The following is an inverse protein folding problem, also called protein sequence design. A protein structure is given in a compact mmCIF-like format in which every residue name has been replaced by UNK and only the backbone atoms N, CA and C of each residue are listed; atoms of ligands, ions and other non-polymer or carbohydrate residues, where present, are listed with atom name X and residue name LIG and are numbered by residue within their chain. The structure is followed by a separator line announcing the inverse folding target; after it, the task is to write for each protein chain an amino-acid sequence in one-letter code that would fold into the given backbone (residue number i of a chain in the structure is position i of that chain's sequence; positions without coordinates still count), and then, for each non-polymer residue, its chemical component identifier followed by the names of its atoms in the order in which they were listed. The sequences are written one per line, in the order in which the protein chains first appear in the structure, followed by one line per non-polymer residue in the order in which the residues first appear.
data_IF_033214301462
#
_entry.id   IF_033214301462
#
_cell.length_a   1.000
_cell.length_b   1.000
_cell.length_c   1.000
_cell.angle_alpha   90.00
_cell.angle_beta   90.00
_cell.angle_gamma   90.00
#
_symmetry.space_group_name_H-M   'P 1'
#
loop_
_entity.id
_entity.type
_entity.pdbx_description
1 polymer ?
#
# COMPACT_ATOMS: atom_id res chain seq x y z
N UNK A 1 25.80 -2.27 -65.26
CA UNK A 1 25.13 -3.55 -64.87
C UNK A 1 23.47 -3.85 -64.32
N UNK A 2 22.39 -3.96 -65.23
CA UNK A 2 21.06 -3.52 -64.85
C UNK A 2 20.40 -4.74 -64.07
N UNK A 3 20.22 -4.55 -63.10
CA UNK A 3 19.53 -5.64 -62.25
C UNK A 3 18.31 -6.16 -62.82
N UNK A 4 18.24 -7.72 -63.33
CA UNK A 4 16.63 -8.34 -63.44
C UNK A 4 15.63 -7.83 -62.39
N UNK A 5 14.52 -8.06 -63.07
CA UNK A 5 13.18 -7.72 -62.30
C UNK A 5 12.76 -8.06 -60.95
N UNK A 6 13.29 -9.81 -61.09
CA UNK A 6 13.48 -10.73 -59.50
C UNK A 6 14.64 -10.02 -58.78
N UNK A 7 15.64 -9.35 -59.52
CA UNK A 7 16.54 -9.03 -57.94
C UNK A 7 16.13 -7.84 -57.38
N UNK A 8 15.27 -6.95 -58.06
CA UNK A 8 14.44 -6.26 -57.92
C UNK A 8 13.90 -6.18 -56.85
N UNK A 9 12.66 -6.89 -57.45
CA UNK A 9 11.78 -7.71 -56.36
C UNK A 9 11.98 -8.40 -55.21
N UNK A 10 13.08 -9.19 -54.87
CA UNK A 10 13.60 -9.72 -54.15
C UNK A 10 14.46 -8.64 -52.73
N UNK A 11 14.94 -7.81 -53.49
CA UNK A 11 15.74 -6.59 -53.01
C UNK A 11 14.58 -6.12 -51.55
N UNK A 12 13.63 -5.42 -52.70
CA UNK A 12 12.28 -4.79 -51.96
C UNK A 12 11.75 -5.58 -50.77
N UNK A 13 11.22 -6.69 -51.11
CA UNK A 13 10.68 -7.49 -50.44
C UNK A 13 11.71 -7.72 -48.85
N UNK A 14 12.55 -7.99 -48.71
CA UNK A 14 13.64 -7.70 -48.14
C UNK A 14 13.91 -7.10 -46.85
N UNK A 15 13.92 -5.67 -47.47
CA UNK A 15 13.58 -4.37 -46.84
C UNK A 15 12.43 -4.17 -46.45
N UNK A 16 11.63 -4.46 -46.84
CA UNK A 16 10.18 -4.11 -46.38
C UNK A 16 9.78 -5.18 -45.07
N UNK A 17 10.31 -6.68 -45.47
CA UNK A 17 10.37 -7.29 -44.31
C UNK A 17 11.57 -6.90 -42.77
N UNK A 18 12.29 -6.30 -43.08
CA UNK A 18 13.33 -5.35 -42.01
C UNK A 18 12.28 -4.29 -41.48
N UNK A 19 11.88 -3.51 -42.67
CA UNK A 19 11.46 -2.37 -41.94
C UNK A 19 10.42 -2.72 -40.57
N UNK A 20 9.38 -3.97 -41.34
CA UNK A 20 8.45 -4.70 -40.45
C UNK A 20 8.58 -4.86 -39.04
N UNK A 21 10.10 -5.25 -39.30
CA UNK A 21 10.64 -6.20 -38.11
C UNK A 21 10.96 -5.13 -36.98
N UNK A 22 11.34 -3.78 -37.51
CA UNK A 22 11.69 -2.80 -37.05
C UNK A 22 10.63 -2.14 -36.12
N UNK A 23 9.65 -1.74 -36.79
CA UNK A 23 8.68 -1.30 -36.57
C UNK A 23 7.78 -2.27 -35.77
N UNK A 24 7.65 -3.24 -35.93
CA UNK A 24 7.27 -4.11 -34.51
C UNK A 24 7.95 -4.56 -33.27
N UNK A 25 9.04 -4.14 -33.48
CA UNK A 25 10.11 -3.94 -32.30
C UNK A 25 9.99 -2.49 -31.31
N UNK A 26 9.65 -1.79 -32.30
CA UNK A 26 9.81 -0.24 -32.00
C UNK A 26 8.28 -0.22 -31.24
N UNK A 27 7.29 -1.03 -31.30
CA UNK A 27 6.07 -0.91 -31.22
C UNK A 27 5.91 -1.80 -29.56
N UNK A 28 6.69 -2.62 -29.43
CA UNK A 28 6.76 -3.45 -28.34
C UNK A 28 7.44 -2.48 -27.04
N UNK A 29 8.83 -1.84 -27.99
CA UNK A 29 9.18 -1.20 -26.79
C UNK A 29 8.38 -0.15 -26.05
N UNK A 30 8.02 0.62 -26.96
CA UNK A 30 6.65 1.94 -26.91
C UNK A 30 6.08 1.63 -26.02
N UNK A 31 4.78 -0.16 -25.88
CA UNK A 31 4.44 -0.47 -24.87
C UNK A 31 4.39 -0.82 -23.46
N UNK A 32 6.28 -1.13 -23.71
CA UNK A 32 6.70 -1.92 -22.33
C UNK A 32 7.45 -0.54 -21.55
N UNK A 33 7.60 0.62 -22.19
CA UNK A 33 7.38 2.32 -21.95
C UNK A 33 6.62 2.90 -21.41
N UNK A 34 5.60 2.52 -21.99
CA UNK A 34 4.19 3.04 -21.50
C UNK A 34 3.84 2.30 -20.19
N UNK A 35 3.62 0.90 -20.35
CA UNK A 35 3.78 -0.16 -19.19
C UNK A 35 4.87 0.82 -17.98
N UNK A 36 5.94 1.44 -17.97
CA UNK A 36 6.55 1.47 -17.13
C UNK A 36 6.51 2.64 -16.74
N UNK A 37 6.24 3.95 -17.56
CA UNK A 37 5.22 4.97 -17.32
C UNK A 37 4.29 5.42 -16.76
N UNK A 38 2.92 4.03 -16.76
CA UNK A 38 2.12 3.84 -16.05
C UNK A 38 2.58 3.32 -14.21
N UNK A 39 3.61 3.99 -13.87
CA UNK A 39 3.77 3.69 -12.55
C UNK A 39 3.04 4.20 -11.22
N UNK A 40 1.97 3.60 -11.20
CA UNK A 40 0.94 3.52 -10.24
C UNK A 40 1.57 3.08 -9.01
N UNK A 41 3.22 3.07 -8.42
CA UNK A 41 3.36 3.28 -7.71
C UNK A 41 2.77 4.03 -6.55
N UNK A 42 2.40 2.57 -4.99
CA UNK A 42 1.83 3.24 -3.86
C UNK A 42 2.15 4.80 -3.04
N UNK A 43 1.28 5.85 -2.88
CA UNK A 43 2.35 6.28 -1.90
C UNK A 43 2.03 6.09 -0.63
N UNK A 44 3.15 6.10 0.10
CA UNK A 44 3.33 5.64 1.02
C UNK A 44 2.37 6.61 2.11
N UNK A 45 1.24 6.04 3.17
CA UNK A 45 0.57 6.54 4.07
C UNK A 45 0.07 6.02 5.09
N UNK A 46 0.04 6.68 5.97
CA UNK A 46 -0.66 6.63 6.99
C UNK A 46 -1.76 6.75 7.15
N UNK A 47 -2.78 5.86 8.28
CA UNK A 47 -4.10 6.31 8.66
C UNK A 47 -4.43 6.02 9.89
N UNK A 48 -5.22 7.19 10.11
CA UNK A 48 -5.77 7.62 11.69
C UNK A 48 -7.48 7.01 11.64
N UNK A 49 -7.79 5.87 12.46
CA UNK A 49 -8.70 6.00 12.52
C UNK A 49 -9.58 6.49 13.75
N UNK A 50 -10.97 7.55 13.03
CA UNK A 50 -11.43 8.32 14.67
C UNK A 50 -12.87 7.52 13.91
N UNK A 51 -13.28 6.91 14.40
CA UNK A 51 -14.41 6.70 14.61
C UNK A 51 -15.57 7.00 15.90
N UNK A 52 -14.82 7.51 17.28
CA UNK A 52 -15.77 8.16 17.84
C UNK A 52 -15.09 9.44 18.17
N UNK A 53 -15.98 10.27 18.52
CA UNK A 53 -15.58 11.69 18.89
C UNK A 53 -14.81 12.23 20.01
N UNK A 54 -13.13 12.62 19.19
CA UNK A 54 -12.39 12.93 20.06
C UNK A 54 -12.63 14.39 21.27
N UNK A 55 -11.94 13.96 22.83
CA UNK A 55 -12.06 14.99 23.59
C UNK A 55 -10.85 16.11 23.23
N UNK A 56 -11.39 17.41 23.95
CA UNK A 56 -10.62 18.41 23.85
C UNK A 56 -8.95 18.33 24.10
N UNK A 57 -8.44 17.13 24.98
CA UNK A 57 -7.42 17.27 25.30
C UNK A 57 -6.60 15.94 24.47
N UNK A 58 -6.85 15.75 23.35
CA UNK A 58 -6.91 14.89 22.32
C UNK A 58 -6.11 15.69 21.06
N UNK A 59 -4.71 15.11 21.01
CA UNK A 59 -3.88 15.79 19.29
C UNK A 59 -3.35 14.50 18.50
N UNK A 60 -3.29 15.48 17.65
CA UNK A 60 -2.77 14.29 16.51
C UNK A 60 -1.36 15.36 16.16
N UNK A 61 -0.10 14.66 15.99
CA UNK A 61 1.02 14.86 15.61
C UNK A 61 1.66 14.80 13.97
N UNK A 62 2.40 15.41 13.65
CA UNK A 62 2.70 15.27 11.96
C UNK A 62 4.47 15.81 11.84
N UNK A 63 5.12 15.52 12.16
CA UNK A 63 6.20 15.84 12.00
C UNK A 63 6.94 16.64 13.36
N UNK A 64 6.54 18.37 12.41
CA UNK A 64 6.99 19.21 14.01
C UNK A 64 5.62 19.80 14.20
N UNK A 65 4.58 19.28 13.39
CA UNK A 65 3.19 19.96 13.63
C UNK A 65 2.61 19.41 14.65
N UNK A 66 1.49 20.01 15.93
CA UNK A 66 0.57 19.38 16.19
C UNK A 66 -0.80 20.28 16.76
N UNK A 67 -1.59 19.21 16.16
CA UNK A 67 -3.46 19.00 15.56
C UNK A 67 -3.82 18.65 17.06
N UNK A 68 -4.47 20.57 17.45
CA UNK A 68 -5.36 20.15 19.33
C UNK A 68 -6.75 20.00 18.86
N UNK A 69 -7.73 18.92 19.28
CA UNK A 69 -8.90 19.14 19.39
C UNK A 69 -9.27 20.10 20.25
N UNK A 70 -10.53 21.36 19.77
CA UNK A 70 -10.86 22.41 20.24
C UNK A 70 -9.91 22.97 21.36
N UNK A 71 -8.47 22.69 20.92
CA UNK A 71 -7.33 23.48 21.84
C UNK A 71 -7.54 24.99 21.67
N UNK A 72 -7.35 25.80 22.88
CA UNK A 72 -7.00 27.02 23.09
C UNK A 72 -5.43 27.52 23.16
N UNK A 73 -4.75 26.46 23.16
CA UNK A 73 -3.36 26.72 23.15
C UNK A 73 -2.32 26.89 21.90
N UNK A 74 -1.21 27.16 22.07
CA UNK A 74 -0.48 27.19 20.82
C UNK A 74 -0.04 26.17 19.43
N UNK A 75 -0.57 24.87 19.74
CA UNK A 75 -0.85 24.30 18.72
C UNK A 75 -2.03 24.21 17.50
N UNK A 76 -1.77 23.78 16.48
CA UNK A 76 -2.67 24.48 15.31
C UNK A 76 -4.44 23.55 15.85
N UNK A 77 -4.87 24.67 16.24
CA UNK A 77 -6.86 24.34 16.57
C UNK A 77 -7.58 23.57 15.45
N UNK A 78 -7.98 22.03 16.32
CA UNK A 78 -9.05 21.45 14.76
C UNK A 78 -10.15 21.77 15.47
N UNK A 79 -11.36 22.44 14.80
CA UNK A 79 -12.32 22.56 15.77
C UNK A 79 -13.38 20.95 15.78
N UNK A 80 -13.64 20.77 16.66
CA UNK A 80 -14.09 19.16 16.78
C UNK A 80 -15.66 19.11 16.25
N UNK A 81 -16.54 20.19 16.38
CA UNK A 81 -17.77 20.02 15.83
C UNK A 81 -18.84 19.06 16.51
N UNK A 82 -20.01 18.46 16.76
CA UNK A 82 -20.40 17.69 17.00
C UNK A 82 -21.04 16.54 17.00
N UNK A 83 -19.58 15.85 15.75
CA UNK A 83 -19.58 14.39 15.56
C UNK A 83 -18.46 14.06 15.11
N UNK A 84 -18.09 12.63 15.27
CA UNK A 84 -16.64 12.21 14.88
C UNK A 84 -16.21 12.53 13.48
N UNK A 85 -17.67 12.54 12.66
CA UNK A 85 -17.76 12.85 10.65
C UNK A 85 -16.66 14.46 10.86
N UNK A 86 -17.89 14.86 11.73
CA UNK A 86 -17.35 16.57 11.46
C UNK A 86 -15.99 16.64 11.77
N UNK A 87 -15.45 16.08 13.47
CA UNK A 87 -14.30 16.33 13.51
C UNK A 87 -12.99 15.42 12.48
N UNK A 88 -13.42 15.06 11.55
CA UNK A 88 -12.72 13.97 11.09
C UNK A 88 -12.01 14.87 9.76
N UNK A 89 -13.71 15.54 9.05
CA UNK A 89 -13.88 16.69 8.00
C UNK A 89 -12.90 17.75 8.92
N UNK A 90 -12.89 18.31 9.78
CA UNK A 90 -12.17 19.33 10.17
C UNK A 90 -10.52 19.31 10.24
N UNK A 91 -10.32 17.83 10.76
CA UNK A 91 -8.82 17.66 10.64
C UNK A 91 -8.41 17.46 9.44
N UNK A 92 -8.77 17.00 8.71
CA UNK A 92 -8.36 16.73 7.26
C UNK A 92 -8.09 18.28 6.88
N UNK A 93 -8.95 19.18 6.93
CA UNK A 93 -9.41 20.91 6.43
C UNK A 93 -7.77 21.46 6.74
N UNK A 94 -7.68 21.23 8.47
CA UNK A 94 -6.39 21.33 8.87
C UNK A 94 -5.04 21.14 8.59
N UNK A 95 -4.68 19.70 8.19
CA UNK A 95 -3.48 19.09 7.63
C UNK A 95 -3.55 19.96 6.43
N UNK A 96 -4.55 19.29 5.93
CA UNK A 96 -3.70 20.43 4.20
C UNK A 96 -4.05 21.57 4.26
N UNK A 97 -4.49 22.72 4.81
CA UNK A 97 -4.15 24.29 5.18
C UNK A 97 -3.27 25.03 6.44
N UNK A 98 -2.88 24.57 6.99
CA UNK A 98 -2.36 25.03 8.26
C UNK A 98 -1.15 24.41 8.81
N UNK A 99 -0.96 23.36 8.25
CA UNK A 99 0.02 22.18 8.75
C UNK A 99 1.70 22.99 7.77
N UNK A 100 2.35 22.43 8.37
CA UNK A 100 4.33 23.21 7.45
C UNK A 100 4.24 21.45 6.72
N UNK A 101 4.18 20.64 7.24
CA UNK A 101 4.57 19.16 6.45
C UNK A 101 4.27 18.93 5.21
N UNK A 102 5.10 18.22 3.97
CA UNK A 102 4.82 18.06 2.96
C UNK A 102 3.83 16.97 2.86
N UNK A 103 2.88 17.30 2.91
CA UNK A 103 2.13 16.06 3.37
C UNK A 103 0.43 16.58 3.15
N UNK A 104 -0.63 15.32 2.16
CA UNK A 104 -2.08 15.82 2.44
C UNK A 104 -2.73 14.86 2.94
N UNK A 105 -4.04 15.30 3.53
CA UNK A 105 -4.89 14.12 3.58
C UNK A 105 -6.25 14.30 3.06
N UNK A 106 -6.56 13.02 3.72
CA UNK A 106 -8.14 12.43 2.86
C UNK A 106 -9.03 11.49 3.67
N UNK A 107 -9.81 11.45 3.07
CA UNK A 107 -11.08 10.27 3.85
C UNK A 107 -11.39 9.08 2.90
N UNK A 108 -10.79 8.03 3.02
CA UNK A 108 -10.29 7.09 2.19
C UNK A 108 -11.97 6.55 2.54
N UNK A 109 -12.37 5.96 0.92
CA UNK A 109 -13.72 5.19 1.08
C UNK A 109 -13.96 3.64 2.22
N UNK A 110 -12.87 3.31 1.96
CA UNK A 110 -12.70 2.40 3.84
C UNK A 110 -11.45 2.27 4.26
N UNK A 111 -11.39 2.34 5.39
CA UNK A 111 -13.00 2.78 6.29
C UNK A 111 -13.10 4.10 6.05
N UNK A 112 -14.07 4.57 5.99
CA UNK A 112 -14.77 6.07 6.22
C UNK A 112 -14.75 6.42 7.27
N UNK A 113 -14.58 5.87 8.25
CA UNK A 113 -13.91 6.57 9.72
C UNK A 113 -12.43 6.91 9.72
N UNK A 114 -11.50 6.75 9.32
CA UNK A 114 -10.70 7.31 9.16
C UNK A 114 -9.60 8.69 8.12
N UNK A 115 -8.88 9.39 8.63
CA UNK A 115 -8.10 9.93 8.09
C UNK A 115 -6.77 9.40 7.53
N UNK A 116 -6.66 9.12 6.08
CA UNK A 116 -5.38 9.09 5.51
C UNK A 116 -4.44 10.18 5.12
N UNK A 117 -3.04 10.07 5.37
CA UNK A 117 -2.25 11.24 5.33
C UNK A 117 -1.07 10.87 4.48
N UNK A 118 -0.74 10.91 3.24
CA UNK A 118 0.65 10.96 2.49
C UNK A 118 1.14 11.61 2.61
N UNK A 119 2.95 11.61 1.73
CA UNK A 119 3.59 12.74 1.50
C UNK A 119 2.87 13.05 -0.04
N UNK A 120 2.77 14.58 -0.60
CA UNK A 120 2.78 15.47 -0.95
C UNK A 120 3.75 16.02 -1.65
N UNK A 121 3.43 17.44 -2.39
CA UNK A 121 4.61 17.97 -3.32
C UNK A 121 4.52 19.04 -2.77
N UNK A 122 3.46 19.72 -1.99
CA UNK A 122 3.31 20.47 -0.89
C UNK A 122 2.17 20.23 0.07
N UNK A 123 1.78 21.15 1.13
CA UNK A 123 1.06 21.05 2.10
C UNK A 123 -0.58 21.12 1.27
N UNK A 124 -1.23 20.04 1.84
CA UNK A 124 -2.28 19.69 0.88
C UNK A 124 -2.41 19.35 -0.58
N UNK A 125 -1.24 19.31 -0.76
CA UNK A 125 -1.00 19.52 -2.54
C UNK A 125 -1.39 17.92 -3.11
N UNK A 126 -0.66 17.43 -4.05
CA UNK A 126 -1.04 15.72 -5.00
C UNK A 126 -0.18 14.90 -4.14
N UNK A 127 -0.71 14.23 -3.97
CA UNK A 127 0.10 12.89 -3.26
C UNK A 127 1.09 12.28 -3.85
N UNK A 128 2.08 11.95 -3.37
CA UNK A 128 3.38 12.05 -4.19
C UNK A 128 4.04 10.50 -4.24
N UNK A 129 4.37 10.14 -5.30
CA UNK A 129 4.95 8.70 -5.34
C UNK A 129 6.04 8.72 -5.62
N UNK A 130 6.85 8.15 -4.88
CA UNK A 130 8.60 7.71 -4.55
C UNK A 130 8.54 9.04 -3.22
N UNK A 131 10.44 8.38 -3.25
CA UNK A 131 10.98 9.83 -2.30
C UNK A 131 10.59 10.67 -1.72
N UNK A 132 10.01 10.32 -0.30
CA UNK A 132 9.55 11.65 0.34
C UNK A 132 10.61 11.26 1.81
N UNK A 133 10.38 12.11 2.59
CA UNK A 133 11.13 12.26 3.92
C UNK A 133 10.94 11.92 4.66
N UNK A 134 11.20 11.14 5.59
CA UNK A 134 10.59 10.62 7.04
C UNK A 134 10.44 11.34 7.47
N UNK A 135 8.54 11.15 7.79
CA UNK A 135 7.74 12.28 8.67
C UNK A 135 6.97 11.53 9.90
N UNK A 136 7.54 11.43 10.96
CA UNK A 136 6.99 10.14 12.06
C UNK A 136 5.59 11.38 12.32
N UNK A 137 4.32 10.00 12.58
CA UNK A 137 3.15 10.64 12.97
C UNK A 137 2.94 9.98 14.17
N UNK A 138 1.66 10.37 14.70
CA UNK A 138 1.77 10.37 16.41
C UNK A 138 0.16 10.67 16.94
N UNK A 139 -0.01 10.51 18.18
CA UNK A 139 -1.53 10.94 18.65
C UNK A 139 -1.79 10.62 20.01
N UNK A 140 -2.60 11.30 20.94
CA UNK A 140 -2.86 11.39 21.88
C UNK A 140 -4.53 11.04 22.09
N UNK A 141 -5.48 10.11 21.35
CA UNK A 141 -6.58 10.00 21.94
C UNK A 141 -7.26 9.17 22.78
N UNK A 142 -8.15 9.54 23.72
CA UNK A 142 -8.48 9.12 24.76
C UNK A 142 -9.68 7.91 24.82
N UNK A 143 -10.10 7.74 23.87
CA UNK A 143 -11.11 6.78 23.58
C UNK A 143 -11.23 5.98 21.83
N UNK A 144 -10.18 6.35 21.25
CA UNK A 144 -9.81 5.90 19.93
C UNK A 144 -9.22 4.60 19.77
N UNK A 145 -9.82 3.65 19.19
CA UNK A 145 -9.06 2.49 19.27
C UNK A 145 -7.85 2.77 18.28
N UNK A 146 -6.77 2.68 19.06
CA UNK A 146 -5.18 2.85 18.89
C UNK A 146 -4.75 2.23 17.61
N UNK A 147 -3.81 2.84 16.96
CA UNK A 147 -3.12 1.89 15.82
C UNK A 147 -3.09 2.82 14.85
N UNK A 148 -2.20 3.86 14.20
CA UNK A 148 -1.33 4.16 13.44
C UNK A 148 -0.79 2.49 13.09
N UNK A 149 -1.34 2.19 11.81
CA UNK A 149 -0.20 1.29 11.72
C UNK A 149 0.95 1.50 11.09
N UNK A 150 2.07 1.95 12.14
CA UNK A 150 2.66 2.62 12.64
C UNK A 150 3.70 2.84 11.15
N UNK A 151 3.72 4.07 10.39
CA UNK A 151 3.75 4.50 9.20
C UNK A 151 4.65 5.37 9.44
N UNK A 152 5.99 4.94 9.82
CA UNK A 152 7.16 5.74 8.85
C UNK A 152 7.36 6.53 8.27
N UNK A 153 6.38 7.66 7.14
CA UNK A 153 6.96 7.74 5.82
C UNK A 153 8.23 7.69 5.35
N UNK A 154 8.78 6.75 5.51
CA UNK A 154 10.32 6.22 4.90
C UNK A 154 9.88 5.43 3.60
N UNK A 155 10.18 5.21 2.66
CA UNK A 155 11.00 4.43 1.60
C UNK A 155 12.37 4.62 1.65
N UNK A 156 12.91 2.78 1.97
CA UNK A 156 14.23 2.84 1.66
C UNK A 156 14.54 2.34 0.44
N UNK A 157 15.19 3.22 -0.61
CA UNK A 157 15.69 3.06 -1.96
C UNK A 157 16.52 2.05 -2.57
N UNK A 158 15.20 0.67 -2.39
CA UNK A 158 15.26 -0.98 -3.37
C UNK A 158 14.62 -0.54 -4.42
N UNK A 159 15.14 -1.15 -5.48
CA UNK A 159 14.99 -1.21 -6.77
C UNK A 159 13.52 -1.97 -6.56
N UNK A 160 11.80 -1.74 -6.88
CA UNK A 160 11.12 -1.81 -5.85
C UNK A 160 10.34 -3.07 -6.39
N UNK A 161 10.28 -4.02 -5.33
CA UNK A 161 8.88 -4.70 -5.50
C UNK A 161 7.95 -3.60 -4.81
N UNK A 162 6.78 -3.47 -5.48
CA UNK A 162 6.33 -1.94 -5.15
C UNK A 162 5.18 -2.05 -3.71
N UNK A 163 4.72 -3.40 -3.32
CA UNK A 163 4.10 -3.66 -1.87
C UNK A 163 4.35 -4.56 -1.75
N UNK A 164 4.54 -4.62 -0.20
CA UNK A 164 4.74 -5.50 0.49
C UNK A 164 3.46 -5.27 1.61
N UNK A 165 3.38 -6.52 2.13
CA UNK A 165 2.70 -6.86 2.83
C UNK A 165 3.05 -8.25 4.09
N UNK A 166 3.05 -8.06 5.24
CA UNK A 166 3.28 -9.62 6.23
C UNK A 166 2.94 -9.75 7.25
N UNK A 167 2.80 -10.70 7.80
CA UNK A 167 2.24 -10.90 9.03
C UNK A 167 2.55 -12.36 9.93
N UNK A 168 2.07 -12.41 10.75
CA UNK A 168 2.28 -13.40 11.66
C UNK A 168 0.57 -14.16 11.75
N UNK A 169 -0.09 -15.05 11.59
CA UNK A 169 -0.88 -15.85 11.94
C UNK A 169 -1.12 -16.68 12.53
N UNK A 170 -1.96 -16.59 13.60
CA UNK A 170 -1.68 -17.93 14.70
C UNK A 170 -3.25 -19.22 14.53
N UNK A 171 -2.34 -20.13 14.64
CA UNK A 171 -3.36 -20.72 13.85
C UNK A 171 -4.66 -21.31 14.88
N UNK A 172 -5.84 -21.19 14.49
CA UNK A 172 -7.04 -21.48 15.39
C UNK A 172 -7.62 -22.92 14.63
N UNK A 173 -8.00 -23.88 15.87
CA UNK A 173 -9.04 -25.12 15.11
C UNK A 173 -9.91 -24.72 14.10
N UNK A 174 -10.75 -23.35 13.78
CA UNK A 174 -11.65 -23.15 12.72
C UNK A 174 -10.84 -23.07 11.09
N UNK A 175 -9.76 -22.26 11.18
CA UNK A 175 -8.71 -22.45 10.58
C UNK A 175 -7.98 -23.73 9.87
N UNK A 176 -8.25 -24.83 10.67
CA UNK A 176 -7.74 -26.42 10.15
C UNK A 176 -8.60 -26.85 9.78
N UNK A 177 -10.22 -27.04 10.62
CA UNK A 177 -11.29 -27.37 9.84
C UNK A 177 -12.05 -26.75 8.44
N UNK A 178 -11.15 -25.35 8.38
CA UNK A 178 -11.89 -24.72 6.70
C UNK A 178 -10.63 -23.92 6.10
N UNK A 179 -10.64 -23.73 4.88
CA UNK A 179 -10.01 -22.65 4.33
C UNK A 179 -10.58 -21.33 4.64
N UNK A 180 -9.01 -20.52 5.02
CA UNK A 180 -9.71 -18.86 5.56
C UNK A 180 -8.87 -18.24 4.63
N UNK A 181 -9.54 -17.13 4.30
CA UNK A 181 -8.73 -15.91 3.82
C UNK A 181 -8.00 -14.71 4.79
N UNK A 182 -7.21 -14.25 3.48
CA UNK A 182 -6.60 -12.54 4.32
C UNK A 182 -6.61 -11.74 3.33
N UNK A 183 -7.66 -10.74 3.43
CA UNK A 183 -7.84 -9.65 3.19
C UNK A 183 -6.48 -8.71 2.74
N UNK A 184 -6.10 -8.20 1.79
CA UNK A 184 -4.69 -7.68 1.30
C UNK A 184 -5.37 -6.24 0.76
N UNK A 185 -4.77 -5.34 0.85
CA UNK A 185 -4.77 -3.43 0.58
C UNK A 185 -4.52 -3.69 -1.01
N UNK A 186 -4.04 -4.94 -1.28
CA UNK A 186 -3.55 -5.18 -3.28
C UNK A 186 -3.44 -6.48 -3.44
N UNK A 187 -3.61 -6.40 -5.07
CA UNK A 187 -3.79 -8.21 -5.53
C UNK A 187 -1.87 -8.55 -5.41
N UNK A 188 -1.60 -9.14 -4.40
CA UNK A 188 -0.18 -9.96 -4.29
C UNK A 188 0.09 -10.66 -5.94
N UNK A 189 1.46 -10.66 -6.43
CA UNK A 189 1.90 -11.10 -7.51
C UNK A 189 3.35 -12.18 -6.75
N UNK A 190 3.15 -12.32 -6.14
CA UNK A 190 4.01 -12.95 -5.52
C UNK A 190 4.19 -13.17 -4.00
N UNK A 191 4.26 -14.39 -3.46
CA UNK A 191 3.54 -14.82 -1.86
C UNK A 191 4.60 -16.13 -1.45
N UNK A 192 5.03 -15.48 -0.41
CA UNK A 192 6.21 -16.51 0.39
C UNK A 192 5.48 -17.05 1.71
N UNK A 193 5.58 -18.15 1.96
CA UNK A 193 5.26 -18.16 3.55
C UNK A 193 5.47 -19.82 4.04
N UNK A 194 5.85 -19.91 5.47
CA UNK A 194 6.32 -21.01 5.77
C UNK A 194 5.73 -21.40 7.63
N UNK A 195 4.96 -22.19 7.95
CA UNK A 195 4.77 -22.77 9.11
C UNK A 195 5.69 -23.21 10.35
N UNK A 196 5.12 -23.23 11.13
CA UNK A 196 6.10 -22.99 12.70
C UNK A 196 5.20 -23.44 13.69
N UNK A 197 5.77 -24.53 14.61
CA UNK A 197 4.92 -24.65 15.66
C UNK A 197 5.06 -23.48 16.94
N UNK A 198 4.02 -23.65 17.66
CA UNK A 198 4.34 -22.48 19.01
C UNK A 198 5.22 -22.36 19.23
N UNK A 199 6.42 -23.49 19.44
CA UNK A 199 8.17 -23.22 20.08
C UNK A 199 8.99 -22.49 19.23
N UNK A 200 8.41 -22.20 17.41
CA UNK A 200 9.07 -21.86 16.52
C UNK A 200 9.89 -22.74 15.86
N UNK A 201 9.83 -24.24 16.09
CA UNK A 201 10.26 -25.18 14.92
C UNK A 201 9.62 -24.71 13.62
N UNK A 202 10.14 -24.64 12.29
CA UNK A 202 9.45 -24.98 11.36
C UNK A 202 8.95 -26.31 10.84
N UNK A 203 8.10 -26.10 10.28
CA UNK A 203 7.14 -27.48 10.25
C UNK A 203 7.28 -27.38 8.46
N UNK A 204 7.10 -28.79 7.89
CA UNK A 204 7.12 -29.13 6.46
C UNK A 204 5.75 -28.58 5.88
N UNK A 205 6.25 -27.79 5.16
CA UNK A 205 4.66 -27.44 4.36
C UNK A 205 3.93 -28.19 3.61
N UNK A 206 2.38 -28.84 4.44
CA UNK A 206 1.57 -29.95 4.02
C UNK A 206 0.46 -28.81 3.75
N UNK A 207 0.30 -27.89 3.71
CA UNK A 207 -0.76 -26.95 3.29
C UNK A 207 -0.67 -26.17 2.43
N UNK A 208 -1.60 -25.75 1.50
CA UNK A 208 -1.79 -24.69 0.41
C UNK A 208 -1.85 -23.66 0.42
N UNK A 209 -0.85 -22.58 -0.20
CA UNK A 209 -1.51 -21.18 -0.06
C UNK A 209 -1.81 -20.68 -1.50
N UNK A 210 -2.70 -19.70 -1.82
CA UNK A 210 -2.75 -19.23 -3.08
C UNK A 210 -2.84 -17.62 -2.93
N UNK A 211 -2.72 -17.04 -3.79
CA UNK A 211 -3.08 -15.91 -4.15
C UNK A 211 -4.81 -15.92 -5.21
N UNK A 212 -5.86 -15.25 -4.33
CA UNK A 212 -7.28 -15.23 -5.06
C UNK A 212 -7.30 -13.70 -5.65
N UNK A 213 -7.14 -12.60 -6.35
CA UNK A 213 -7.40 -11.03 -6.05
C UNK A 213 -6.43 -10.83 -5.02
N UNK A 214 -7.36 -9.75 -4.30
CA UNK A 214 -7.25 -9.05 -3.17
C UNK A 214 -6.78 -9.85 -2.02
N UNK A 215 -7.21 -11.10 -2.32
CA UNK A 215 -6.74 -12.05 -0.67
C UNK A 215 -6.23 -13.13 -0.97
N UNK A 216 -5.50 -13.37 0.02
CA UNK A 216 -4.95 -15.20 0.24
C UNK A 216 -5.88 -15.74 0.56
N UNK A 217 -5.96 -17.14 0.40
CA UNK A 217 -6.09 -18.05 0.27
C UNK A 217 -4.95 -19.23 1.04
N UNK A 218 -5.54 -19.84 2.73
CA UNK A 218 -5.24 -20.84 2.63
C UNK A 218 -5.91 -22.26 3.30
N UNK A 219 -5.07 -22.84 2.85
CA UNK A 219 -5.99 -24.61 3.27
C UNK A 219 -4.89 -24.91 4.15
N UNK A 220 -4.78 -25.31 5.12
CA UNK A 220 -4.24 -25.69 5.95
C UNK A 220 -4.34 -27.53 6.59
N UNK A 221 -3.43 -28.26 6.15
CA UNK A 221 -3.66 -29.47 6.50
C UNK A 221 -3.71 -29.97 8.21
N UNK A 222 -4.77 -30.62 8.99
CA UNK A 222 -4.52 -30.60 10.69
C UNK A 222 -3.87 -31.79 10.71
N UNK A 223 -3.37 -32.94 9.60
CA UNK A 223 -2.24 -33.35 9.63
C UNK A 223 -1.07 -33.47 10.49
N UNK A 224 -0.87 -31.85 10.17
CA UNK A 224 0.99 -31.58 10.13
C UNK A 224 0.92 -30.08 11.56
N UNK A 225 -0.15 -29.32 11.68
CA UNK A 225 -0.13 -28.68 12.32
C UNK A 225 -1.56 -28.37 13.25
N UNK A 226 -1.19 -27.97 14.36
CA UNK A 226 -1.72 -27.72 15.97
C UNK A 226 -2.51 -26.11 15.74
N UNK A 227 -3.87 -25.84 16.47
CA UNK A 227 -4.21 -24.84 17.12
C UNK A 227 -3.55 -24.05 17.93
N UNK A 228 -2.29 -24.06 17.72
CA UNK A 228 -1.58 -22.99 18.40
C UNK A 228 -0.04 -22.84 18.27
N UNK A 229 -0.03 -23.61 16.71
CA UNK A 229 1.15 -22.93 15.48
C UNK A 229 0.81 -21.74 14.86
N UNK A 230 1.59 -21.30 14.30
CA UNK A 230 1.40 -20.04 13.28
C UNK A 230 2.12 -19.98 12.33
N UNK A 231 1.66 -19.16 11.39
CA UNK A 231 2.21 -18.71 10.11
C UNK A 231 2.68 -17.43 9.92
N UNK A 232 3.90 -17.44 9.04
CA UNK A 232 4.46 -16.27 8.93
C UNK A 232 4.41 -16.28 7.21
N UNK A 233 4.30 -14.96 6.95
CA UNK A 233 4.02 -14.74 5.67
C UNK A 233 4.51 -13.45 4.92
N UNK A 234 4.64 -13.35 3.49
CA UNK A 234 5.29 -12.18 3.35
C UNK A 234 4.02 -12.53 1.67
N UNK A 235 4.20 -11.07 1.09
CA UNK A 235 2.88 -11.19 0.03
C UNK A 235 3.58 -9.56 -0.60
N UNK A 236 4.15 -9.95 -1.94
CA UNK A 236 5.08 -8.91 -2.72
C UNK A 236 3.87 -8.38 -4.14
N UNK A 237 3.30 -7.40 -4.30
CA UNK A 237 2.58 -6.60 -5.33
C UNK A 237 3.29 -5.76 -6.54
N UNK A 238 2.43 -5.78 -7.71
CA UNK A 238 3.32 -4.01 -8.14
C UNK A 238 2.53 -3.24 -8.04
#
# INVERSE_FOLDING_TARGET
MVLTKTEQKYGTDLVDAHNKANLDLIDAIMTQVDLLSEDTGHVAQACLFLATLPTDTNTVTIGADVYEFAGAGSNINVLKGVSAATARANLIAAINGQGTELVVADAPTTPATSVRIQPADRVGGTAQIGAGTSIAVSETLANASDVWNVANLNESGAPPYLKVARGKLVITAENLASLFTLELPFTPVVFAWSAFTTGGVPVGNKGQAVINGDYLEFDLDVTTLAATDYVIWEAYGN
#
